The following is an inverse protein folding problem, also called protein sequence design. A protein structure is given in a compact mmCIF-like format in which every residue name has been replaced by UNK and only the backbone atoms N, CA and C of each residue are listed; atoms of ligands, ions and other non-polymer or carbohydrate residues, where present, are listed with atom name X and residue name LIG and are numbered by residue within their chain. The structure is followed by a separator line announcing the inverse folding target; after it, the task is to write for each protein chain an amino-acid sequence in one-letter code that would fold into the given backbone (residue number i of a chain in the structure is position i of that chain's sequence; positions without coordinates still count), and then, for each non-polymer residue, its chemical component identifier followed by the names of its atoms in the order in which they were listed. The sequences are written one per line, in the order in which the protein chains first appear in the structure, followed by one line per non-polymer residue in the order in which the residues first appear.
data_IF_264433062491
#
_entry.id   IF_264433062491
#
_cell.length_a   1.000
_cell.length_b   1.000
_cell.length_c   1.000
_cell.angle_alpha   90.00
_cell.angle_beta   90.00
_cell.angle_gamma   90.00
#
_symmetry.space_group_name_H-M   'P 1'
#
loop_
_entity.id
_entity.type
_entity.pdbx_description
1 polymer ?
#
# COMPACT_ATOMS: atom_id res chain seq x y z
N UNK A 1 -7.88 19.88 25.65
CA UNK A 1 -8.83 18.84 25.56
C UNK A 1 -9.26 18.31 24.03
N UNK A 2 -8.64 16.98 24.29
CA UNK A 2 -8.20 16.44 22.80
C UNK A 2 -9.14 16.02 22.49
N UNK A 3 -9.97 15.75 20.89
CA UNK A 3 -11.48 14.94 21.10
C UNK A 3 -10.54 14.05 20.62
N UNK A 4 -10.54 12.68 21.19
CA UNK A 4 -10.58 11.69 20.97
C UNK A 4 -11.58 11.35 19.71
N UNK A 5 -11.71 11.27 18.96
CA UNK A 5 -12.63 10.84 17.53
C UNK A 5 -12.77 9.44 17.79
N UNK A 6 -13.75 8.70 18.49
CA UNK A 6 -14.47 7.29 18.86
C UNK A 6 -15.07 7.53 17.46
N UNK A 7 -14.60 6.84 16.48
CA UNK A 7 -15.12 5.89 15.42
C UNK A 7 -15.95 4.72 15.89
N UNK A 8 -17.34 4.95 16.96
CA UNK A 8 -17.68 4.11 17.55
C UNK A 8 -18.91 3.53 16.45
N UNK A 9 -18.64 2.19 15.37
CA UNK A 9 -19.33 1.72 14.79
C UNK A 9 -20.88 2.40 13.97
N UNK A 10 -20.35 3.54 13.28
CA UNK A 10 -21.40 4.71 12.72
C UNK A 10 -20.80 4.65 10.87
N UNK A 11 -22.07 3.70 10.18
CA UNK A 11 -22.18 3.73 9.23
C UNK A 11 -21.55 4.73 8.29
N UNK A 12 -20.27 4.87 7.61
CA UNK A 12 -20.28 5.95 7.05
C UNK A 12 -21.23 6.62 5.95
N UNK A 13 -21.50 7.65 5.92
CA UNK A 13 -22.29 8.39 5.59
C UNK A 13 -22.09 8.41 4.03
N UNK A 14 -23.74 7.94 3.16
CA UNK A 14 -23.95 7.86 1.80
C UNK A 14 -22.98 8.76 0.97
N UNK A 15 -23.29 10.30 1.15
CA UNK A 15 -22.99 11.47 0.39
C UNK A 15 -21.34 11.80 0.62
N UNK A 16 -20.85 11.26 1.80
CA UNK A 16 -19.41 11.03 2.09
C UNK A 16 -18.98 9.97 1.67
N UNK A 17 -19.41 8.47 1.23
CA UNK A 17 -18.39 7.85 0.51
C UNK A 17 -18.96 8.11 -0.89
N UNK A 18 -19.27 8.63 -1.44
CA UNK A 18 -19.90 9.29 -2.91
C UNK A 18 -18.75 10.18 -3.16
N UNK A 19 -18.64 10.90 -1.88
CA UNK A 19 -17.10 12.18 -2.49
C UNK A 19 -16.03 11.17 -2.55
N UNK A 20 -15.92 10.08 -2.03
CA UNK A 20 -14.57 9.22 -2.16
C UNK A 20 -14.59 8.55 -2.98
N UNK A 21 -15.35 8.40 -4.08
CA UNK A 21 -15.22 7.10 -5.41
C UNK A 21 -15.29 8.66 -6.42
N UNK A 22 -15.85 9.91 -6.32
CA UNK A 22 -15.46 10.35 -7.30
C UNK A 22 -14.51 10.91 -7.28
N UNK A 23 -13.40 11.37 -5.51
CA UNK A 23 -12.30 11.63 -5.86
C UNK A 23 -11.26 11.02 -6.03
N UNK A 24 -11.42 9.19 -6.17
CA UNK A 24 -10.60 7.82 -6.38
C UNK A 24 -10.77 7.34 -7.79
N UNK A 25 -10.66 7.27 -8.87
CA UNK A 25 -11.53 6.70 -9.64
C UNK A 25 -11.25 5.18 -10.05
N UNK A 26 -9.98 4.67 -9.38
CA UNK A 26 -9.57 3.30 -9.07
C UNK A 26 -10.74 2.66 -7.99
N UNK A 27 -11.29 3.38 -7.05
CA UNK A 27 -12.70 2.68 -6.31
C UNK A 27 -13.31 2.89 -6.82
N UNK A 28 -14.16 3.53 -7.57
CA UNK A 28 -15.28 3.75 -8.26
C UNK A 28 -15.37 2.73 -9.61
N UNK A 29 -14.14 2.33 -9.71
CA UNK A 29 -14.23 0.97 -10.82
C UNK A 29 -14.37 -0.20 -10.39
N UNK A 30 -14.08 -0.34 -9.21
CA UNK A 30 -14.56 -1.28 -7.99
C UNK A 30 -16.12 -1.90 -8.58
N UNK A 31 -16.66 -3.24 -8.63
CA UNK A 31 -18.32 -3.32 -8.75
C UNK A 31 -18.94 -3.07 -7.94
N UNK A 32 -20.35 -3.24 -7.59
CA UNK A 32 -20.99 -2.61 -6.24
C UNK A 32 -20.80 -3.29 -5.44
N UNK A 33 -20.82 -4.86 -5.83
CA UNK A 33 -20.91 -5.47 -4.36
C UNK A 33 -18.80 -5.41 -3.71
N UNK A 34 -18.30 -5.00 -4.53
CA UNK A 34 -16.83 -4.70 -3.38
C UNK A 34 -16.66 -3.21 -3.08
N UNK A 35 -17.70 -2.02 -3.70
CA UNK A 35 -17.83 -1.17 -3.28
C UNK A 35 -18.18 -1.12 -1.98
N UNK A 36 -19.71 -1.81 -1.61
CA UNK A 36 -20.28 -2.24 -0.43
C UNK A 36 -19.42 -2.40 0.52
N UNK A 37 -18.55 -3.94 -0.11
CA UNK A 37 -17.66 -4.88 0.62
C UNK A 37 -16.31 -3.64 1.40
N UNK A 38 -16.05 -3.10 0.72
CA UNK A 38 -14.98 -1.47 0.77
C UNK A 38 -15.38 -0.86 1.95
N UNK A 39 -16.85 -0.45 1.69
CA UNK A 39 -17.03 0.72 2.44
C UNK A 39 -17.22 -0.24 3.85
N UNK A 40 -17.64 -1.63 3.74
CA UNK A 40 -17.85 -1.94 4.82
C UNK A 40 -16.55 -2.40 6.20
N UNK A 41 -15.79 -2.80 4.93
CA UNK A 41 -14.13 -2.71 5.84
C UNK A 41 -13.28 -1.58 6.13
N UNK A 42 -13.91 -0.53 5.43
CA UNK A 42 -13.42 0.99 6.01
C UNK A 42 -13.65 1.38 7.15
N UNK A 43 -15.03 1.06 7.34
CA UNK A 43 -16.01 1.42 8.61
C UNK A 43 -15.25 0.63 9.90
N UNK A 44 -15.20 -0.51 9.77
CA UNK A 44 -14.09 -1.15 10.68
C UNK A 44 -13.06 -0.58 10.72
N UNK A 45 -12.27 -0.79 9.91
CA UNK A 45 -10.50 0.06 9.98
C UNK A 45 -10.67 1.48 10.91
N UNK A 46 -11.55 2.33 10.38
CA UNK A 46 -11.89 3.37 11.49
C UNK A 46 -11.91 3.43 12.45
N UNK A 47 -12.72 2.09 13.04
CA UNK A 47 -12.89 2.01 14.58
C UNK A 47 -11.78 1.37 15.01
N UNK A 48 -10.81 0.91 14.29
CA UNK A 48 -9.33 0.21 15.19
C UNK A 48 -8.34 0.97 15.11
N UNK A 49 -8.30 2.04 14.58
CA UNK A 49 -7.70 3.32 14.21
C UNK A 49 -7.79 4.31 14.91
N UNK A 50 -6.21 5.06 14.86
CA UNK A 50 -5.99 6.38 15.65
C UNK A 50 -5.62 7.30 14.66
N UNK A 51 -6.02 8.24 14.19
CA UNK A 51 -5.71 9.38 13.67
C UNK A 51 -5.06 10.55 14.07
N UNK A 52 -3.95 11.21 13.61
CA UNK A 52 -3.29 12.48 14.05
C UNK A 52 -3.01 13.06 13.21
N UNK A 53 -2.80 14.45 13.52
CA UNK A 53 -2.93 15.20 12.98
C UNK A 53 -1.78 15.93 12.93
N UNK A 54 -0.86 16.72 11.85
CA UNK A 54 0.59 17.57 12.93
C UNK A 54 0.39 18.82 11.92
N UNK A 55 1.41 19.92 12.23
CA UNK A 55 1.14 21.23 12.22
C UNK A 55 -0.17 21.22 11.97
N UNK A 56 -1.02 21.50 12.37
CA UNK A 56 -2.43 22.17 13.25
C UNK A 56 -3.37 21.51 12.22
N UNK A 57 -3.37 20.55 10.89
CA UNK A 57 -3.85 19.58 10.65
C UNK A 57 -5.01 18.83 10.96
N UNK A 58 -6.50 19.45 11.38
CA UNK A 58 -7.45 18.78 11.87
C UNK A 58 -7.93 17.27 10.75
N UNK A 59 -7.87 16.16 11.61
CA UNK A 59 -8.30 14.99 10.94
C UNK A 59 -10.23 15.53 10.97
N UNK A 60 -10.69 15.39 9.16
CA UNK A 60 -11.60 14.89 9.09
C UNK A 60 -12.14 13.90 9.07
N UNK A 61 -13.25 13.84 9.06
CA UNK A 61 -13.98 12.27 8.46
C UNK A 61 -13.71 12.18 6.80
N UNK A 62 -13.57 13.02 6.39
CA UNK A 62 -13.38 13.02 4.20
C UNK A 62 -11.64 12.29 4.74
N UNK A 63 -10.57 13.09 5.52
CA UNK A 63 -8.91 12.50 5.44
C UNK A 63 -9.00 11.13 6.13
N UNK A 64 -9.54 10.96 7.27
CA UNK A 64 -9.87 9.70 7.79
C UNK A 64 -10.28 8.61 6.66
N UNK A 65 -11.93 8.90 6.46
CA UNK A 65 -12.00 8.29 5.38
C UNK A 65 -11.75 7.88 4.10
N UNK A 66 -11.13 8.98 3.07
CA UNK A 66 -10.05 8.53 2.22
C UNK A 66 -8.93 7.58 2.61
N UNK A 67 -7.96 7.61 3.55
CA UNK A 67 -6.96 6.52 4.03
C UNK A 67 -7.48 5.52 4.46
N UNK A 68 -8.67 5.60 5.29
CA UNK A 68 -8.90 4.05 5.17
C UNK A 68 -9.61 3.45 3.65
N UNK A 69 -10.60 3.95 2.93
CA UNK A 69 -11.07 3.47 1.97
C UNK A 69 -9.74 2.85 0.90
N UNK A 70 -8.47 3.75 0.79
CA UNK A 70 -7.56 3.18 -0.24
C UNK A 70 -6.52 2.13 0.86
N UNK A 71 -6.43 2.31 2.00
CA UNK A 71 -5.60 1.04 2.64
C UNK A 71 -6.17 -0.33 2.78
N UNK A 72 -7.28 -0.11 2.57
CA UNK A 72 -8.79 -1.33 2.73
C UNK A 72 -8.50 -2.18 1.36
N UNK A 73 -8.22 -1.50 0.45
CA UNK A 73 -8.43 -1.89 -0.98
C UNK A 73 -7.80 -3.34 -0.99
N UNK A 74 -6.28 -2.98 -0.77
CA UNK A 74 -5.52 -4.67 -1.02
C UNK A 74 -6.07 -5.70 -0.39
N UNK A 75 -6.94 -5.06 1.12
CA UNK A 75 -7.51 -6.27 1.67
C UNK A 75 -9.06 -6.67 1.09
N UNK A 76 -9.43 -6.05 -0.27
CA UNK A 76 -10.49 -6.15 -0.66
C UNK A 76 -11.26 -8.09 -0.43
N UNK A 77 -10.41 -8.88 -1.22
CA UNK A 77 -10.66 -10.02 -1.22
C UNK A 77 -10.02 -11.34 -0.25
N UNK A 78 -9.28 -10.31 0.18
CA UNK A 78 -8.44 -11.17 1.64
C UNK A 78 -9.40 -11.51 3.15
N UNK A 79 -10.51 -10.81 3.11
CA UNK A 79 -11.54 -10.29 3.73
C UNK A 79 -11.79 -11.93 4.21
N UNK A 80 -11.19 -13.26 4.45
CA UNK A 80 -12.24 -14.53 4.49
C UNK A 80 -12.04 -14.33 6.33
N UNK A 81 -13.53 -14.89 6.10
CA UNK A 81 -14.30 -14.75 7.60
C UNK A 81 -14.19 -13.24 8.39
N UNK A 82 -13.57 -12.52 7.94
CA UNK A 82 -13.67 -11.10 8.30
C UNK A 82 -12.62 -10.82 9.34
N UNK A 83 -11.31 -11.15 9.06
CA UNK A 83 -10.04 -11.50 9.25
C UNK A 83 -9.19 -10.44 8.97
N UNK A 84 -9.32 -9.78 7.79
CA UNK A 84 -8.94 -8.78 6.68
C UNK A 84 -7.71 -7.69 7.70
N UNK A 85 -8.49 -7.25 8.44
CA UNK A 85 -7.44 -5.75 9.50
C UNK A 85 -6.88 -6.96 10.07
N UNK A 86 -6.54 -7.55 10.64
CA UNK A 86 -5.42 -8.34 11.18
C UNK A 86 -4.02 -8.30 10.42
N UNK A 87 -4.26 -8.09 8.89
CA UNK A 87 -2.82 -7.29 7.98
C UNK A 87 -2.01 -6.57 8.61
N UNK A 88 -3.50 -5.60 9.28
CA UNK A 88 -2.75 -4.36 9.68
C UNK A 88 -2.81 -4.30 11.19
N UNK A 89 -2.76 -5.79 12.22
CA UNK A 89 -2.56 -5.73 13.96
C UNK A 89 -1.25 -5.30 14.39
N UNK A 90 -0.21 -4.72 13.83
CA UNK A 90 1.00 -4.60 14.74
C UNK A 90 0.86 -2.84 14.63
N UNK A 91 -0.01 -1.92 14.30
CA UNK A 91 -0.06 -0.72 14.89
C UNK A 91 -1.77 0.18 14.76
N UNK A 92 -1.89 1.06 16.19
CA UNK A 92 -3.21 1.49 15.78
C UNK A 92 -2.77 3.00 15.18
N UNK A 93 -1.46 3.29 15.47
CA UNK A 93 -1.41 4.99 15.21
C UNK A 93 -1.46 5.24 13.53
N UNK A 94 -2.24 6.12 13.11
CA UNK A 94 -1.74 7.05 11.73
C UNK A 94 -1.77 8.43 12.08
N UNK A 95 -0.60 9.02 11.43
CA UNK A 95 -0.27 10.36 11.46
C UNK A 95 -0.26 10.65 10.21
N UNK A 96 -0.84 11.99 10.41
CA UNK A 96 -1.08 12.24 9.03
C UNK A 96 -0.35 14.11 8.78
N UNK A 97 0.26 14.37 8.56
CA UNK A 97 1.35 15.46 7.65
C UNK A 97 0.73 16.49 6.96
N UNK A 98 0.76 17.50 6.78
CA UNK A 98 0.01 18.84 5.94
C UNK A 98 1.20 18.50 4.85
N UNK A 99 2.48 18.37 4.85
CA UNK A 99 3.14 18.55 3.84
C UNK A 99 4.13 17.64 3.64
N UNK A 100 5.09 17.35 3.10
CA UNK A 100 5.84 16.70 2.88
C UNK A 100 7.10 16.66 4.54
N UNK A 101 7.51 15.34 4.80
CA UNK A 101 8.48 15.11 5.96
C UNK A 101 9.70 14.83 5.31
N UNK A 102 10.42 15.32 6.28
CA UNK A 102 12.16 15.54 5.77
C UNK A 102 12.10 14.59 7.02
N UNK A 103 12.55 12.92 7.06
CA UNK A 103 13.15 12.23 8.24
C UNK A 103 14.69 12.52 7.60
N UNK A 104 15.32 12.46 8.75
CA UNK A 104 16.79 12.32 8.99
C UNK A 104 17.32 10.70 9.03
N UNK A 105 17.83 9.78 7.98
CA UNK A 105 18.49 8.46 8.04
C UNK A 105 19.79 8.15 8.48
N UNK A 106 20.12 6.94 9.49
CA UNK A 106 21.70 6.74 9.10
C UNK A 106 21.85 5.31 9.08
N UNK A 107 22.59 5.17 7.86
CA UNK A 107 22.86 3.85 7.69
C UNK A 107 24.52 3.57 7.67
N UNK A 108 24.59 2.17 8.53
CA UNK A 108 26.04 1.89 8.55
C UNK A 108 26.44 1.03 7.27
N UNK A 109 27.31 1.12 6.32
CA UNK A 109 27.84 0.58 5.16
C UNK A 109 28.73 -0.32 5.83
N UNK A 110 29.38 -1.80 5.17
CA UNK A 110 30.12 -2.79 5.71
C UNK A 110 31.40 -2.38 6.15
N UNK A 111 31.90 -1.49 5.75
CA UNK A 111 33.04 -0.24 6.39
C UNK A 111 32.86 0.14 8.00
N UNK A 112 31.41 -0.15 8.55
CA UNK A 112 31.75 0.69 9.34
C UNK A 112 31.70 2.08 9.28
N UNK A 113 31.45 2.75 8.36
CA UNK A 113 31.37 4.55 8.11
C UNK A 113 29.54 4.43 8.07
N UNK A 114 29.19 5.61 9.44
CA UNK A 114 27.17 5.97 9.02
C UNK A 114 27.37 7.36 7.97
N UNK A 115 26.44 6.97 7.36
CA UNK A 115 26.27 8.07 6.42
C UNK A 115 24.51 8.17 6.70
N UNK A 116 24.57 10.00 7.07
CA UNK A 116 23.45 10.53 7.44
C UNK A 116 23.35 11.17 6.11
N UNK A 117 22.22 10.78 5.97
CA UNK A 117 21.03 11.70 4.54
C UNK A 117 19.40 11.59 4.92
N UNK A 118 19.33 12.81 4.36
CA UNK A 118 17.66 13.43 4.26
C UNK A 118 16.57 12.85 3.40
N UNK A 119 16.03 12.19 4.23
CA UNK A 119 14.56 12.01 2.69
C UNK A 119 13.65 12.75 2.66
N UNK A 120 13.26 12.96 1.69
CA UNK A 120 11.56 13.70 1.73
C UNK A 120 10.51 12.37 1.62
N UNK A 121 9.86 12.24 2.56
CA UNK A 121 9.14 10.77 3.24
C UNK A 121 7.63 11.35 2.45
N UNK A 122 7.31 10.90 1.55
CA UNK A 122 5.80 10.74 1.07
C UNK A 122 4.73 9.82 2.75
N UNK A 123 5.38 9.08 2.70
CA UNK A 123 4.75 8.51 4.06
C UNK A 123 5.95 7.40 4.84
N UNK A 124 5.73 6.72 5.90
CA UNK A 124 6.74 5.53 6.51
C UNK A 124 5.90 4.59 7.03
N UNK A 125 5.41 3.28 6.85
CA UNK A 125 5.30 2.14 7.65
C UNK A 125 6.44 1.83 8.24
N UNK A 126 6.54 1.69 10.02
CA UNK A 126 7.06 1.25 10.81
C UNK A 126 6.94 -0.09 11.55
N UNK A 127 8.09 -1.36 11.86
CA UNK A 127 7.67 -2.23 12.14
C UNK A 127 6.71 -2.11 13.91
N UNK A 128 6.01 -2.28 14.29
CA UNK A 128 4.95 -2.28 15.25
C UNK A 128 4.60 -0.38 15.56
N UNK A 129 5.37 0.24 14.89
CA UNK A 129 5.04 1.56 14.72
C UNK A 129 4.07 2.03 13.78
N UNK A 130 3.80 3.25 14.06
CA UNK A 130 2.61 4.31 13.28
C UNK A 130 2.85 4.02 11.87
N UNK A 131 1.57 4.45 11.14
CA UNK A 131 1.77 4.70 9.60
C UNK A 131 2.16 6.26 9.80
N UNK A 132 3.08 6.71 8.78
CA UNK A 132 3.11 8.36 8.57
C UNK A 132 2.46 8.14 6.85
N UNK A 133 1.34 9.54 6.75
CA UNK A 133 1.41 9.52 5.59
C UNK A 133 1.18 11.57 5.41
N UNK A 134 1.22 11.33 3.76
CA UNK A 134 1.74 13.28 3.59
C UNK A 134 0.14 13.14 3.48
N UNK A 135 -1.07 14.18 3.41
CA UNK A 135 -2.19 14.40 3.07
C UNK A 135 -2.09 14.93 1.79
N UNK A 136 -1.36 15.84 1.17
CA UNK A 136 -0.82 16.36 -0.09
C UNK A 136 -0.84 14.79 -0.92
N UNK A 137 -0.48 13.75 -0.95
CA UNK A 137 -0.42 12.63 -2.06
C UNK A 137 -1.24 11.83 -1.52
N UNK A 138 -1.87 11.84 -0.76
CA UNK A 138 -3.14 11.14 -0.25
C UNK A 138 -4.58 11.38 -1.17
N UNK A 139 -4.31 13.27 -1.00
CA UNK A 139 -5.30 13.69 -1.60
C UNK A 139 -5.25 13.85 -3.18
N UNK A 140 -4.41 13.63 -3.73
CA UNK A 140 -4.02 13.95 -5.20
C UNK A 140 -3.54 12.18 -5.87
N UNK A 141 -3.61 11.16 -4.52
CA UNK A 141 -3.87 9.67 -5.42
C UNK A 141 -4.54 9.56 -6.17
N UNK A 142 -5.95 9.83 -6.60
CA UNK A 142 -6.49 9.43 -7.64
C UNK A 142 -6.04 10.18 -8.96
N UNK A 143 -5.59 11.49 -9.43
CA UNK A 143 -5.05 12.14 -10.34
C UNK A 143 -3.76 11.31 -10.71
N UNK A 144 -3.09 10.83 -9.45
CA UNK A 144 -1.81 9.70 -9.56
C UNK A 144 -2.22 8.62 -10.02
N UNK A 145 -3.40 7.72 -9.96
CA UNK A 145 -3.83 6.60 -10.72
C UNK A 145 -3.31 6.59 -11.69
N UNK A 146 -3.04 7.44 -13.39
CA UNK A 146 -2.65 6.81 -14.14
C UNK A 146 -1.12 6.80 -14.18
N UNK A 147 -0.19 7.28 -13.46
CA UNK A 147 1.35 7.27 -12.85
C UNK A 147 1.70 5.54 -12.11
N UNK A 148 0.29 5.25 -11.99
CA UNK A 148 0.63 4.00 -10.92
C UNK A 148 1.03 4.07 -9.43
N UNK A 149 0.50 5.49 -9.07
CA UNK A 149 1.18 5.91 -7.77
C UNK A 149 0.02 6.22 -6.43
N UNK A 150 0.40 5.53 -5.65
CA UNK A 150 -0.55 5.33 -4.12
C UNK A 150 0.38 5.62 -2.91
N UNK A 151 0.94 6.29 -2.42
CA UNK A 151 1.40 6.15 -1.03
C UNK A 151 0.73 5.50 -0.09
N UNK A 152 -0.91 5.47 0.00
CA UNK A 152 -1.43 5.17 0.97
C UNK A 152 -1.22 3.34 0.82
N UNK A 153 -1.66 3.17 -0.69
CA UNK A 153 -1.34 1.93 -0.79
C UNK A 153 0.04 0.99 -0.25
N UNK A 154 0.42 1.87 -0.86
CA UNK A 154 2.69 1.55 -0.79
C UNK A 154 2.75 1.26 1.10
N UNK A 155 2.90 2.84 1.69
CA UNK A 155 2.55 2.06 3.30
C UNK A 155 1.60 0.83 3.78
N UNK A 156 0.70 0.49 3.50
CA UNK A 156 -0.15 -0.33 3.95
C UNK A 156 0.20 -2.08 3.33
N UNK A 157 0.78 -1.57 2.24
CA UNK A 157 1.86 -3.21 1.63
C UNK A 157 3.06 -3.25 2.71
N UNK A 158 3.99 -2.28 2.53
CA UNK A 158 4.81 -2.79 3.91
C UNK A 158 4.58 -2.83 5.10
N UNK A 159 2.79 -3.06 5.53
CA UNK A 159 2.41 -3.40 6.99
C UNK A 159 2.00 -5.01 6.74
N UNK A 160 2.17 -5.06 5.23
CA UNK A 160 1.58 -6.48 5.08
C UNK A 160 2.77 -7.37 5.08
N UNK A 161 4.10 -7.09 4.32
CA UNK A 161 5.45 -7.56 4.29
C UNK A 161 5.93 -7.56 5.66
N UNK A 162 5.47 -6.91 6.58
CA UNK A 162 6.15 -6.75 8.30
C UNK A 162 6.04 -8.25 8.84
N UNK A 163 4.69 -8.57 8.51
CA UNK A 163 3.96 -9.06 9.35
C UNK A 163 4.88 -10.96 9.73
N UNK A 164 5.36 -11.03 8.61
CA UNK A 164 6.69 -12.32 9.13
C UNK A 164 7.99 -11.35 9.93
N UNK A 165 8.02 -10.17 10.05
CA UNK A 165 9.23 -9.51 11.32
C UNK A 165 9.42 -8.79 10.17
N UNK A 166 10.47 -8.26 9.48
CA UNK A 166 11.21 -7.59 8.19
C UNK A 166 11.04 -7.40 7.12
N UNK A 167 10.54 -6.39 6.67
CA UNK A 167 10.27 -6.52 5.50
C UNK A 167 11.06 -6.67 4.47
N UNK A 168 10.87 -8.36 3.63
CA UNK A 168 11.83 -8.78 2.48
C UNK A 168 11.17 -8.60 0.84
N UNK A 169 10.53 -7.90 0.80
CA UNK A 169 9.55 -7.91 -0.32
C UNK A 169 8.46 -9.09 -0.79
N UNK A 170 8.70 -10.19 0.18
CA UNK A 170 7.39 -11.35 0.49
C UNK A 170 6.84 -11.10 1.65
N UNK A 171 5.57 -11.12 1.60
CA UNK A 171 4.70 -11.08 2.39
C UNK A 171 4.53 -12.67 3.41
N UNK A 172 3.86 -12.84 4.43
CA UNK A 172 3.52 -14.16 4.36
C UNK A 172 2.33 -14.65 3.60
N UNK A 173 2.78 -15.68 2.50
CA UNK A 173 2.11 -16.58 1.81
C UNK A 173 0.93 -17.33 2.56
N UNK A 174 -0.25 -17.67 1.87
CA UNK A 174 -1.21 -18.47 2.10
C UNK A 174 -0.94 -19.81 2.42
N UNK A 175 -1.46 -20.80 3.17
CA UNK A 175 -1.09 -22.34 2.83
C UNK A 175 -1.84 -22.61 1.36
N UNK A 176 -0.81 -23.27 0.85
CA UNK A 176 -1.23 -23.84 -0.82
C UNK A 176 -0.76 -22.88 -1.33
N UNK A 177 -0.53 -21.68 -0.94
CA UNK A 177 -0.10 -20.38 -2.52
C UNK A 177 0.58 -21.27 -3.43
N UNK A 178 0.04 -20.84 -4.80
CA UNK A 178 0.36 -21.61 -5.96
C UNK A 178 0.57 -22.83 -5.77
N UNK A 179 0.08 -23.50 -5.55
CA UNK A 179 -0.31 -25.37 -4.87
C UNK A 179 1.12 -26.39 -4.85
N UNK A 180 2.12 -24.82 -3.80
CA UNK A 180 3.30 -25.07 -2.80
C UNK A 180 2.74 -25.87 -1.59
N UNK A 181 3.72 -27.02 -1.21
CA UNK A 181 3.70 -27.79 0.19
C UNK A 181 4.77 -26.47 0.95
N UNK A 182 3.75 -26.07 2.36
CA UNK A 182 4.43 -25.46 3.10
C UNK A 182 5.24 -23.56 2.81
N UNK A 183 5.65 -23.19 3.83
CA UNK A 183 5.75 -21.32 3.35
C UNK A 183 7.55 -21.46 3.29
N UNK A 184 8.03 -22.19 3.04
CA UNK A 184 9.47 -21.86 2.30
C UNK A 184 9.60 -22.39 0.38
N UNK A 185 8.62 -23.45 0.57
CA UNK A 185 8.00 -23.31 -1.24
C UNK A 185 7.32 -22.16 -1.55
N UNK A 186 6.11 -21.86 -0.90
CA UNK A 186 5.59 -19.99 -1.11
C UNK A 186 6.62 -19.70 -1.68
N UNK A 187 7.58 -18.91 -0.53
CA UNK A 187 8.39 -18.14 -0.74
C UNK A 187 9.70 -17.99 -1.56
N UNK A 188 10.03 -19.53 -1.92
CA UNK A 188 10.27 -19.75 -3.27
C UNK A 188 9.85 -19.48 -4.73
N UNK A 189 8.52 -19.96 -4.74
CA UNK A 189 8.17 -19.23 -5.98
C UNK A 189 7.88 -17.90 -6.42
N UNK A 190 7.84 -17.08 -5.10
CA UNK A 190 7.30 -15.59 -5.38
C UNK A 190 8.53 -14.74 -5.56
N UNK A 191 9.63 -15.10 -5.22
CA UNK A 191 10.91 -14.58 -4.88
C UNK A 191 11.33 -15.02 -7.18
N UNK A 192 11.17 -16.24 -7.03
CA UNK A 192 11.73 -16.42 -8.39
C UNK A 192 11.01 -15.75 -9.64
N UNK A 193 9.41 -14.79 -9.14
CA UNK A 193 9.19 -14.50 -9.96
C UNK A 193 9.03 -12.62 -10.06
N UNK A 194 9.33 -12.40 -8.33
CA UNK A 194 9.38 -10.85 -8.21
C UNK A 194 10.52 -10.49 -8.27
N UNK A 195 12.25 -11.20 -8.05
CA UNK A 195 13.18 -10.83 -8.49
C UNK A 195 13.76 -10.93 -10.11
N UNK A 196 13.15 -11.40 -10.76
CA UNK A 196 13.57 -11.41 -12.12
C UNK A 196 12.29 -10.09 -12.56
N UNK A 197 11.76 -9.70 -12.47
CA UNK A 197 10.98 -8.70 -12.62
C UNK A 197 11.65 -7.23 -12.06
N UNK A 198 11.55 -7.52 -10.40
CA UNK A 198 13.02 -6.27 -10.14
C UNK A 198 14.59 -6.13 -10.76
N UNK A 199 14.92 -6.82 -11.58
CA UNK A 199 16.38 -6.40 -11.80
C UNK A 199 16.30 -5.61 -13.59
N UNK A 200 14.95 -6.54 -14.08
CA UNK A 200 14.42 -5.64 -15.72
C UNK A 200 14.17 -4.24 -14.94
N UNK A 201 13.24 -3.89 -14.32
CA UNK A 201 12.94 -2.40 -14.00
C UNK A 201 14.07 -1.57 -13.67
N UNK A 202 15.11 -2.24 -12.66
CA UNK A 202 15.93 -1.71 -12.28
C UNK A 202 16.98 -1.43 -13.47
N UNK A 203 17.25 -2.67 -14.54
CA UNK A 203 18.12 -2.22 -15.54
C UNK A 203 17.08 -0.99 -16.61
N UNK A 204 15.75 -0.78 -16.56
CA UNK A 204 15.10 0.52 -17.26
C UNK A 204 15.68 1.56 -16.65
N UNK A 205 15.12 1.44 -15.27
CA UNK A 205 15.91 3.38 -14.11
C UNK A 205 17.16 3.57 -14.91
N UNK A 206 18.09 2.48 -14.45
CA UNK A 206 19.65 2.67 -14.97
C UNK A 206 19.56 3.23 -16.18
N UNK A 207 19.33 2.49 -17.24
CA UNK A 207 18.99 2.95 -18.59
C UNK A 207 18.39 4.52 -18.51
N UNK A 208 17.05 5.14 -18.49
CA UNK A 208 16.96 6.10 -18.36
C UNK A 208 17.77 7.55 -17.82
N UNK A 209 18.27 7.10 -16.94
CA UNK A 209 19.13 8.34 -15.54
C UNK A 209 20.18 8.51 -16.15
N UNK A 210 21.23 7.26 -16.49
CA UNK A 210 22.60 7.55 -16.69
C UNK A 210 22.65 7.38 -18.47
N UNK A 211 21.88 6.82 -19.21
CA UNK A 211 21.89 6.64 -20.86
C UNK A 211 20.78 7.32 -21.49
N UNK A 212 19.95 8.11 -20.83
CA UNK A 212 18.86 8.67 -21.34
C UNK A 212 17.70 8.18 -22.46
N UNK A 213 17.86 6.64 -22.00
CA UNK A 213 16.97 5.96 -22.11
C UNK A 213 15.13 6.65 -22.01
N UNK A 214 14.28 5.66 -22.21
CA UNK A 214 12.70 6.41 -21.89
C UNK A 214 12.21 5.79 -20.00
N UNK A 215 12.27 6.82 -19.84
CA UNK A 215 12.07 6.52 -18.45
C UNK A 215 10.89 5.62 -18.32
N UNK A 216 10.85 4.47 -17.36
CA UNK A 216 9.91 3.53 -17.08
C UNK A 216 8.89 3.93 -16.60
N UNK A 217 7.35 3.29 -16.97
CA UNK A 217 6.31 3.93 -16.32
C UNK A 217 6.27 4.44 -14.58
N UNK A 218 6.63 3.06 -13.95
CA UNK A 218 6.71 3.10 -12.49
C UNK A 218 7.76 4.00 -11.90
N UNK A 219 7.56 4.58 -10.69
CA UNK A 219 8.39 5.66 -9.71
C UNK A 219 9.68 4.61 -9.69
N UNK A 220 10.93 5.53 -9.95
CA UNK A 220 12.43 4.36 -9.77
C UNK A 220 12.47 4.34 -8.15
N UNK A 221 11.67 5.01 -7.69
CA UNK A 221 12.18 4.81 -6.17
C UNK A 221 11.86 3.15 -5.93
N UNK A 222 11.26 2.42 -6.69
CA UNK A 222 11.26 0.60 -7.16
C UNK A 222 12.13 0.32 -7.11
N UNK A 223 13.36 0.77 -7.47
CA UNK A 223 14.35 0.21 -8.19
C UNK A 223 15.36 0.42 -6.84
N UNK A 224 15.74 1.12 -5.91
CA UNK A 224 15.88 0.92 -4.51
C UNK A 224 16.62 -0.31 -3.63
N UNK A 225 15.43 -1.08 -3.98
CA UNK A 225 15.17 -2.38 -2.93
C UNK A 225 14.31 -3.22 -3.42
N UNK A 226 14.39 -4.14 -3.24
CA UNK A 226 13.09 -5.62 -3.53
C UNK A 226 11.73 -5.21 -2.60
N UNK A 227 11.61 -4.64 -1.64
CA UNK A 227 10.57 -4.41 -0.68
C UNK A 227 10.21 -3.19 -1.07
N UNK A 228 10.72 -1.81 -1.95
CA UNK A 228 10.34 -0.53 -2.57
C UNK A 228 9.53 -1.12 -3.19
N UNK A 229 10.18 -2.37 -4.17
CA UNK A 229 10.03 -2.64 -5.83
C UNK A 229 8.54 -3.55 -5.46
N UNK A 230 8.23 -4.44 -4.69
CA UNK A 230 7.32 -4.82 -4.45
C UNK A 230 6.14 -3.97 -3.68
N UNK A 231 6.12 -2.35 -2.77
CA UNK A 231 5.55 -1.59 -2.75
C UNK A 231 4.52 -1.25 -3.76
N UNK A 232 5.66 -0.46 -4.78
CA UNK A 232 5.63 0.85 -5.89
C UNK A 232 4.94 -0.22 -7.47
N UNK A 233 4.62 -1.92 -7.29
CA UNK A 233 3.87 -2.36 -7.80
C UNK A 233 2.87 -2.86 -7.58
N UNK A 234 2.50 -2.99 -6.63
CA UNK A 234 1.60 -3.39 -5.63
C UNK A 234 0.30 -2.08 -5.83
N UNK A 235 1.39 -1.00 -5.35
CA UNK A 235 0.44 0.80 -6.37
C UNK A 235 -0.18 0.50 -7.61
N UNK A 236 0.48 0.34 -8.17
CA UNK A 236 0.64 0.42 -9.80
C UNK A 236 -1.12 -0.82 -10.36
N UNK A 237 -0.83 -1.79 -9.33
CA UNK A 237 -1.76 -2.92 -9.49
C UNK A 237 -3.04 -2.68 -8.78
N UNK A 238 -3.13 -1.99 -8.08
CA UNK A 238 -4.64 -1.61 -7.20
C UNK A 238 -5.28 -0.19 -8.19
N UNK A 239 -4.21 0.58 -8.57
CA UNK A 239 -4.82 1.71 -8.71
C UNK A 239 -4.72 2.17 -10.84
N UNK A 240 -4.12 1.12 -11.28
CA UNK A 240 -3.88 0.76 -12.73
C UNK A 240 -3.98 -0.09 -13.32
N UNK A 241 -4.66 -1.29 -13.00
CA UNK A 241 -4.71 -2.53 -13.27
C UNK A 241 -4.19 -2.93 -14.67
N UNK A 242 -5.28 -2.16 -15.93
CA UNK A 242 -5.19 -2.33 -16.99
C UNK A 242 -3.45 -1.93 -18.03
N UNK A 243 -2.48 -0.99 -17.08
CA UNK A 243 -1.23 -0.68 -17.40
C UNK A 243 -0.44 -1.77 -16.84
N UNK A 244 -0.70 -2.00 -15.50
CA UNK A 244 0.20 -3.28 -14.91
C UNK A 244 -0.06 -4.61 -15.68
N UNK A 245 -0.95 -4.87 -16.15
CA UNK A 245 -0.86 -6.25 -16.98
C UNK A 245 -0.11 -6.24 -18.04
N UNK A 246 -0.19 -4.66 -18.96
CA UNK A 246 0.88 -4.74 -19.81
C UNK A 246 2.25 -4.45 -19.71
N UNK A 247 2.68 -3.78 -18.57
CA UNK A 247 4.16 -3.68 -18.14
C UNK A 247 4.66 -4.63 -17.33
N UNK A 248 3.60 -5.59 -16.87
CA UNK A 248 4.28 -6.19 -15.98
C UNK A 248 3.60 -7.60 -15.64
N UNK A 249 3.25 -8.19 -17.07
CA UNK A 249 2.31 -9.39 -17.09
C UNK A 249 2.83 -10.63 -16.67
N UNK A 250 4.18 -10.60 -15.86
CA UNK A 250 4.88 -12.04 -15.08
C UNK A 250 3.86 -11.76 -13.49
N UNK A 251 3.81 -10.57 -13.12
CA UNK A 251 3.55 -10.64 -11.49
C UNK A 251 1.82 -10.91 -11.29
N UNK A 252 1.07 -10.90 -12.93
CA UNK A 252 -0.27 -10.81 -12.81
C UNK A 252 -0.68 -11.71 -12.17
N UNK A 253 -0.29 -12.99 -12.65
CA UNK A 253 -0.54 -14.27 -11.56
C UNK A 253 -0.32 -14.69 -10.02
N UNK A 254 1.41 -14.04 -9.81
CA UNK A 254 1.29 -14.11 -8.31
C UNK A 254 0.36 -12.84 -7.37
N UNK A 255 0.03 -11.84 -7.90
CA UNK A 255 -0.62 -10.71 -7.31
C UNK A 255 -1.93 -11.46 -7.65
N UNK A 256 -2.73 -11.93 -8.39
CA UNK A 256 -3.89 -12.29 -8.13
C UNK A 256 -4.12 -13.48 -7.11
N UNK A 257 -2.99 -14.38 -7.29
CA UNK A 257 -3.04 -15.75 -6.20
C UNK A 257 -2.90 -14.84 -5.04
N UNK A 258 -1.81 -14.15 -4.72
CA UNK A 258 -1.95 -13.43 -3.49
C UNK A 258 -3.30 -12.82 -2.76
N UNK A 259 -3.82 -11.34 -3.89
CA UNK A 259 -4.98 -11.04 -2.86
C UNK A 259 -6.06 -11.72 -3.67
N UNK A 260 -5.63 -12.87 -4.07
CA UNK A 260 -6.89 -13.58 -4.44
C UNK A 260 -8.16 -12.84 -5.18
N UNK A 261 -7.99 -12.34 -6.35
CA UNK A 261 -8.40 -11.14 -7.00
C UNK A 261 -9.17 -12.26 -7.90
N UNK A 262 -10.19 -12.41 -8.23
CA UNK A 262 -11.69 -13.00 -8.65
C UNK A 262 -11.94 -14.07 -8.00
N UNK A 263 -11.58 -14.22 -6.49
CA UNK A 263 -11.75 -15.25 -5.45
C UNK A 263 -13.70 -14.75 -4.97
N UNK A 264 -14.39 -14.85 -4.55
CA UNK A 264 -15.48 -14.80 -3.79
C UNK A 264 -15.35 -13.20 -2.35
N UNK A 265 -16.26 -12.72 -2.95
CA UNK A 265 -15.92 -11.84 -1.75
C UNK A 265 -17.14 -12.17 -0.79
N UNK A 266 -16.70 -11.87 0.70
CA UNK A 266 -17.22 -12.72 1.82
C UNK A 266 -18.77 -12.06 2.11
N UNK A 267 -19.63 -13.06 2.28
CA UNK A 267 -20.91 -12.95 2.87
C UNK A 267 -21.09 -11.31 3.78
#
# INVERSE_FOLDING_TARGET
MWGWLRWRARAIPDALWQRTLDRYPFLASLSEPERTHLRRLSGRFLAQKEFTGTERLHISDEIALAIAAQACLPLLHLDQRGRALQWYSDFVGIVVHRREVVAQRETMDHAGVVHRYSEVLAGEAMHKGPVMLNWRDVAHAGTQAGHGYNVVIHEFVHKMDMQSGQADGCPPLPPGFMGTRGAAAARRVWLATLQPAYQGFREQVIMAERFGGEPPWLNAYGATSLVEFFAVTCEAYFVNRARFEQELPALVPLYDAFFNRGGPLPA
#
